data_IF_009301897366
#
_entry.id   IF_009301897366
#
_cell.length_a   1.000
_cell.length_b   1.000
_cell.length_c   1.000
_cell.angle_alpha   90.00
_cell.angle_beta   90.00
_cell.angle_gamma   90.00
#
_symmetry.space_group_name_H-M   'P 1'
#
loop_
_entity.id
_entity.type
_entity.pdbx_description
1 polymer ?
2 non-polymer ?
3 water ?
#
# COMPACT_ATOMS: atom_id res chain seq x y z
N UNK A 10 -2.76 -15.84 -3.00
CA UNK A 10 -3.00 -14.86 -4.09
C UNK A 10 -2.20 -13.59 -3.82
N UNK A 11 -0.90 -13.76 -3.61
CA UNK A 11 0.08 -12.69 -3.66
C UNK A 11 1.45 -13.31 -3.87
N UNK A 12 2.35 -12.58 -4.53
CA UNK A 12 3.68 -13.10 -4.80
C UNK A 12 4.67 -11.97 -4.92
N UNK A 13 5.94 -12.27 -4.64
CA UNK A 13 6.98 -11.21 -4.72
C UNK A 13 7.97 -11.60 -5.82
N UNK A 14 8.17 -10.72 -6.79
CA UNK A 14 9.19 -10.98 -7.84
C UNK A 14 10.26 -9.91 -7.67
N UNK A 15 11.45 -10.31 -7.25
CA UNK A 15 12.54 -9.32 -6.99
C UNK A 15 12.02 -8.23 -6.05
N UNK A 16 11.96 -7.00 -6.54
CA UNK A 16 11.53 -5.86 -5.68
C UNK A 16 10.09 -5.48 -6.01
N UNK A 17 9.33 -6.42 -6.58
CA UNK A 17 7.95 -6.16 -6.91
C UNK A 17 7.08 -7.11 -6.09
N UNK A 18 6.14 -6.50 -5.35
CA UNK A 18 5.07 -7.22 -4.70
C UNK A 18 3.82 -7.08 -5.56
N UNK A 19 3.13 -8.19 -5.83
CA UNK A 19 1.86 -8.18 -6.55
C UNK A 19 0.80 -8.99 -5.81
N UNK A 20 -0.36 -8.39 -5.59
CA UNK A 20 -1.43 -8.94 -4.78
C UNK A 20 -2.76 -8.81 -5.50
N UNK A 21 -3.58 -9.84 -5.41
CA UNK A 21 -4.95 -9.76 -5.90
C UNK A 21 -5.83 -9.47 -4.70
N UNK A 22 -6.66 -8.45 -4.83
CA UNK A 22 -7.49 -7.97 -3.76
C UNK A 22 -8.93 -7.83 -4.25
N UNK A 23 -9.88 -8.31 -3.42
CA UNK A 23 -11.31 -8.08 -3.59
C UNK A 23 -11.70 -6.83 -2.81
N UNK A 24 -12.00 -5.73 -3.49
CA UNK A 24 -12.51 -4.53 -2.84
C UNK A 24 -12.97 -3.52 -3.87
N UNK A 25 -13.14 -2.27 -3.46
CA UNK A 25 -13.44 -1.18 -4.38
C UNK A 25 -12.17 -0.38 -4.67
N UNK A 26 -12.00 0.00 -5.93
CA UNK A 26 -10.83 0.73 -6.40
C UNK A 26 -10.84 2.15 -5.86
N UNK A 27 -12.03 2.76 -5.75
CA UNK A 27 -12.11 4.14 -5.26
C UNK A 27 -11.92 4.24 -3.74
N UNK A 28 -11.87 3.11 -3.04
CA UNK A 28 -11.67 3.12 -1.60
C UNK A 28 -10.24 2.67 -1.27
N UNK A 29 -9.30 2.79 -2.23
CA UNK A 29 -7.97 2.29 -2.00
C UNK A 29 -7.04 3.40 -1.56
N UNK A 30 -5.97 2.92 -0.95
CA UNK A 30 -4.82 3.70 -0.57
C UNK A 30 -3.65 3.27 -1.43
N UNK A 31 -3.14 4.15 -2.27
CA UNK A 31 -1.91 3.84 -2.95
C UNK A 31 -1.36 5.17 -3.47
N UNK A 32 -0.05 5.23 -3.73
CA UNK A 32 0.47 6.38 -4.44
C UNK A 32 -0.41 6.68 -5.67
N UNK A 33 -0.74 5.64 -6.44
CA UNK A 33 -1.48 5.83 -7.68
C UNK A 33 -2.63 4.84 -7.72
N UNK A 34 -3.81 5.35 -8.09
CA UNK A 34 -4.98 4.51 -8.36
C UNK A 34 -5.30 4.70 -9.84
N UNK A 35 -5.59 3.59 -10.53
CA UNK A 35 -5.87 3.64 -11.95
C UNK A 35 -7.38 3.72 -12.21
N UNK A 36 -7.75 4.75 -12.98
CA UNK A 36 -9.09 4.93 -13.51
C UNK A 36 -9.15 4.34 -14.91
N UNK A 37 -10.37 4.05 -15.34
CA UNK A 37 -10.62 3.51 -16.67
C UNK A 37 -11.84 4.21 -17.27
N UNK A 38 -11.58 5.04 -18.30
CA UNK A 38 -12.59 5.97 -18.81
C UNK A 38 -12.72 5.88 -20.32
N UNK A 39 -13.90 6.29 -20.78
CA UNK A 39 -14.10 6.74 -22.14
C UNK A 39 -13.79 8.24 -22.14
N UNK A 40 -12.82 8.72 -22.96
CA UNK A 40 -12.34 10.09 -22.86
C UNK A 40 -13.41 11.15 -23.17
N UNK A 41 -14.42 10.76 -23.96
CA UNK A 41 -15.52 11.64 -24.30
C UNK A 41 -16.42 11.84 -23.08
N UNK A 42 -16.46 10.85 -22.16
CA UNK A 42 -17.34 10.93 -20.98
C UNK A 42 -16.78 10.06 -19.85
N UNK A 43 -16.23 10.73 -18.83
CA UNK A 43 -15.64 10.05 -17.70
C UNK A 43 -16.70 9.79 -16.62
N UNK A 44 -17.96 10.14 -16.92
CA UNK A 44 -19.04 9.98 -15.97
C UNK A 44 -19.76 8.67 -16.22
N UNK A 45 -19.25 7.88 -17.16
CA UNK A 45 -19.91 6.64 -17.56
C UNK A 45 -18.95 5.49 -17.29
N UNK A 46 -19.54 4.34 -16.96
CA UNK A 46 -18.80 3.12 -16.64
C UNK A 46 -18.69 2.91 -15.14
N UNK A 47 -18.77 1.63 -14.66
CA UNK A 47 -18.61 1.30 -13.23
C UNK A 47 -17.47 2.03 -12.49
N UNK A 48 -16.22 1.79 -12.91
CA UNK A 48 -15.04 2.36 -12.28
C UNK A 48 -15.04 3.88 -12.37
N UNK A 49 -15.31 4.42 -13.56
CA UNK A 49 -15.26 5.86 -13.75
C UNK A 49 -16.18 6.58 -12.76
N UNK A 50 -17.35 5.97 -12.49
CA UNK A 50 -18.36 6.57 -11.65
C UNK A 50 -17.94 6.51 -10.18
N UNK A 51 -17.65 5.28 -9.71
CA UNK A 51 -17.13 5.05 -8.38
C UNK A 51 -16.07 6.09 -8.02
N UNK A 52 -15.14 6.30 -8.96
CA UNK A 52 -13.99 7.16 -8.78
C UNK A 52 -14.44 8.61 -8.75
N UNK A 53 -15.35 8.97 -9.63
CA UNK A 53 -15.82 10.34 -9.76
C UNK A 53 -16.55 10.75 -8.49
N UNK A 54 -17.40 9.87 -7.97
CA UNK A 54 -18.13 10.12 -6.73
C UNK A 54 -17.14 10.31 -5.59
N UNK A 55 -16.26 9.32 -5.42
CA UNK A 55 -15.36 9.32 -4.28
C UNK A 55 -14.40 10.51 -4.35
N UNK A 56 -13.94 10.87 -5.55
CA UNK A 56 -12.85 11.83 -5.68
C UNK A 56 -13.35 13.27 -5.65
N UNK A 57 -14.63 13.43 -6.02
CA UNK A 57 -15.33 14.70 -5.92
C UNK A 57 -15.33 15.44 -7.25
N UNK A 58 -16.15 16.50 -7.31
CA UNK A 58 -16.41 17.25 -8.53
C UNK A 58 -15.12 17.87 -9.09
N UNK A 59 -14.15 18.20 -8.21
CA UNK A 59 -12.96 18.94 -8.61
C UNK A 59 -12.02 18.07 -9.45
N UNK A 60 -12.23 16.75 -9.41
CA UNK A 60 -11.42 15.80 -10.14
C UNK A 60 -11.74 15.85 -11.64
N UNK A 61 -13.02 16.11 -11.95
CA UNK A 61 -13.51 16.22 -13.32
C UNK A 61 -13.08 17.55 -13.95
N UNK A 62 -12.75 18.57 -13.14
CA UNK A 62 -12.26 19.84 -13.66
C UNK A 62 -10.83 19.69 -14.19
N UNK A 63 -9.92 19.19 -13.34
CA UNK A 63 -8.53 19.08 -13.76
C UNK A 63 -8.43 18.10 -14.92
N UNK A 64 -9.38 17.16 -15.02
CA UNK A 64 -9.40 16.17 -16.10
C UNK A 64 -9.82 16.77 -17.44
N UNK A 65 -10.84 17.64 -17.42
CA UNK A 65 -11.33 18.30 -18.65
C UNK A 65 -10.36 19.40 -19.06
N UNK A 66 -9.53 19.90 -18.15
CA UNK A 66 -8.65 21.03 -18.43
C UNK A 66 -7.28 20.58 -18.93
N UNK A 67 -7.00 19.27 -18.88
CA UNK A 67 -5.68 18.74 -19.21
C UNK A 67 -5.72 17.81 -20.43
N UNK A 68 -6.92 17.47 -20.92
CA UNK A 68 -7.08 16.93 -22.26
C UNK A 68 -7.03 18.11 -23.23
N UNK A 69 -6.19 18.04 -24.29
CA UNK A 69 -5.96 19.18 -25.17
C UNK A 69 -5.25 18.74 -26.45
N UNK A 74 -6.25 13.16 -29.51
CA UNK A 74 -4.86 13.20 -28.99
C UNK A 74 -4.41 11.78 -28.60
N UNK A 75 -3.12 11.51 -28.77
CA UNK A 75 -2.56 10.17 -28.56
C UNK A 75 -2.37 9.81 -27.07
N UNK A 76 -2.47 10.79 -26.15
CA UNK A 76 -2.39 10.53 -24.71
C UNK A 76 -3.27 9.33 -24.38
N UNK A 77 -2.67 8.21 -23.96
CA UNK A 77 -3.42 7.03 -23.55
C UNK A 77 -3.72 7.04 -22.05
N UNK A 78 -2.82 7.65 -21.25
CA UNK A 78 -2.96 7.78 -19.82
C UNK A 78 -2.86 9.26 -19.45
N UNK A 79 -3.98 9.82 -18.98
CA UNK A 79 -4.02 11.16 -18.42
C UNK A 79 -3.74 11.09 -16.92
N UNK A 80 -2.92 12.01 -16.41
CA UNK A 80 -2.54 11.99 -15.00
C UNK A 80 -3.13 13.19 -14.27
N UNK A 81 -3.79 12.92 -13.15
CA UNK A 81 -4.24 13.99 -12.28
C UNK A 81 -3.82 13.70 -10.84
N UNK A 82 -4.07 14.66 -9.95
CA UNK A 82 -3.92 14.46 -8.53
C UNK A 82 -5.06 13.53 -8.10
N UNK A 83 -5.06 13.18 -6.81
CA UNK A 83 -6.04 12.24 -6.25
C UNK A 83 -7.25 12.92 -5.62
N UNK A 84 -7.18 14.23 -5.31
CA UNK A 84 -8.27 14.91 -4.63
C UNK A 84 -8.63 14.13 -3.36
N UNK A 85 -9.92 13.82 -3.16
CA UNK A 85 -10.42 13.12 -1.99
C UNK A 85 -10.22 11.60 -2.06
N UNK A 86 -9.41 11.11 -3.01
CA UNK A 86 -8.98 9.72 -2.94
C UNK A 86 -7.73 9.64 -2.09
N UNK A 87 -7.55 8.49 -1.43
CA UNK A 87 -6.39 8.26 -0.60
C UNK A 87 -5.27 7.85 -1.53
N UNK A 88 -4.88 8.78 -2.42
CA UNK A 88 -3.84 8.52 -3.41
C UNK A 88 -3.16 9.83 -3.76
N UNK A 89 -1.95 9.73 -4.30
CA UNK A 89 -1.19 10.90 -4.69
C UNK A 89 -1.60 11.36 -6.09
N UNK A 90 -1.92 10.39 -6.94
CA UNK A 90 -2.21 10.67 -8.34
C UNK A 90 -3.29 9.69 -8.78
N UNK A 91 -4.05 10.08 -9.82
CA UNK A 91 -4.88 9.14 -10.55
C UNK A 91 -4.36 9.05 -11.99
N UNK A 92 -4.10 7.81 -12.43
CA UNK A 92 -3.77 7.56 -13.82
C UNK A 92 -5.03 7.12 -14.55
N UNK A 93 -5.59 8.00 -15.38
CA UNK A 93 -6.79 7.67 -16.14
C UNK A 93 -6.40 7.00 -17.44
N UNK A 94 -6.76 5.73 -17.60
CA UNK A 94 -6.56 5.05 -18.87
C UNK A 94 -7.64 5.52 -19.84
N UNK A 95 -7.23 6.11 -20.97
CA UNK A 95 -8.20 6.59 -21.96
C UNK A 95 -8.34 5.55 -23.05
N UNK A 96 -9.48 4.87 -23.08
CA UNK A 96 -9.83 4.04 -24.21
C UNK A 96 -10.33 4.87 -25.39
N UNK A 97 -9.45 5.11 -26.37
CA UNK A 97 -9.86 5.66 -27.65
C UNK A 97 -10.44 4.53 -28.50
N UNK A 98 -11.45 4.89 -29.30
CA UNK A 98 -12.31 3.94 -29.99
C UNK A 98 -11.70 3.36 -31.27
N UNK A 99 -10.67 4.00 -31.86
CA UNK A 99 -10.16 3.60 -33.18
C UNK A 99 -8.95 2.64 -33.06
N UNK A 100 -8.91 1.78 -32.03
CA UNK A 100 -7.76 0.92 -31.77
C UNK A 100 -8.20 -0.47 -31.32
N UNK A 101 -7.39 -1.54 -31.52
CA UNK A 101 -7.70 -2.86 -30.99
C UNK A 101 -7.56 -2.79 -29.48
N UNK A 102 -8.54 -3.39 -28.77
CA UNK A 102 -8.65 -3.23 -27.32
C UNK A 102 -7.50 -3.93 -26.62
N UNK A 103 -7.22 -5.23 -26.88
CA UNK A 103 -6.05 -5.88 -26.29
C UNK A 103 -4.75 -5.07 -26.42
N UNK A 104 -4.63 -4.24 -27.47
CA UNK A 104 -3.45 -3.43 -27.67
C UNK A 104 -3.48 -2.18 -26.80
N UNK A 105 -4.68 -1.65 -26.52
CA UNK A 105 -4.86 -0.45 -25.72
C UNK A 105 -4.49 -0.77 -24.28
N UNK A 106 -4.95 -1.95 -23.83
CA UNK A 106 -4.61 -2.44 -22.51
C UNK A 106 -3.10 -2.59 -22.41
N UNK A 107 -2.52 -3.30 -23.37
CA UNK A 107 -1.13 -3.67 -23.24
C UNK A 107 -0.31 -2.38 -23.20
N UNK A 108 -0.72 -1.38 -23.98
CA UNK A 108 0.04 -0.15 -24.10
C UNK A 108 -0.25 0.72 -22.88
N UNK A 109 -1.50 0.75 -22.44
CA UNK A 109 -1.86 1.59 -21.28
C UNK A 109 -1.12 1.10 -20.04
N UNK A 110 -0.99 -0.21 -19.93
CA UNK A 110 -0.26 -0.80 -18.78
C UNK A 110 1.18 -0.29 -18.78
N UNK A 111 1.93 -0.58 -19.84
CA UNK A 111 3.36 -0.19 -19.91
C UNK A 111 3.49 1.29 -19.53
N UNK A 112 2.65 2.15 -20.10
CA UNK A 112 2.74 3.60 -19.82
C UNK A 112 2.54 3.83 -18.33
N UNK A 113 1.47 3.27 -17.76
CA UNK A 113 1.15 3.44 -16.32
C UNK A 113 2.38 2.98 -15.51
N UNK A 114 2.97 1.85 -15.87
CA UNK A 114 4.12 1.31 -15.10
C UNK A 114 5.40 2.11 -15.37
N UNK A 115 5.52 2.75 -16.53
CA UNK A 115 6.69 3.57 -16.81
C UNK A 115 6.55 4.84 -16.01
N UNK A 116 5.32 5.34 -15.92
CA UNK A 116 5.10 6.52 -15.13
C UNK A 116 5.47 6.24 -13.67
N UNK A 117 5.35 4.98 -13.23
CA UNK A 117 5.74 4.65 -11.86
C UNK A 117 7.24 4.94 -11.65
N UNK A 118 8.07 4.75 -12.68
CA UNK A 118 9.46 5.14 -12.51
C UNK A 118 9.58 6.65 -12.59
N UNK A 119 8.76 7.30 -13.43
CA UNK A 119 8.86 8.73 -13.65
C UNK A 119 8.57 9.46 -12.34
N UNK A 120 7.52 9.06 -11.66
CA UNK A 120 7.05 9.81 -10.50
C UNK A 120 7.50 9.20 -9.17
N UNK A 121 8.47 8.26 -9.19
CA UNK A 121 8.93 7.62 -7.98
C UNK A 121 7.72 7.15 -7.17
N UNK A 122 6.89 6.34 -7.82
CA UNK A 122 5.71 5.71 -7.28
C UNK A 122 6.15 4.42 -6.60
N UNK A 123 5.65 4.16 -5.39
CA UNK A 123 5.95 2.92 -4.69
C UNK A 123 4.76 1.96 -4.72
N UNK A 124 3.55 2.45 -4.96
CA UNK A 124 2.43 1.54 -4.98
C UNK A 124 1.40 2.02 -5.99
N UNK A 125 0.82 1.06 -6.71
CA UNK A 125 -0.14 1.35 -7.76
C UNK A 125 -1.20 0.25 -7.71
N UNK A 126 -2.47 0.66 -7.77
CA UNK A 126 -3.57 -0.28 -7.75
C UNK A 126 -4.41 -0.06 -9.00
N UNK A 127 -4.72 -1.18 -9.65
CA UNK A 127 -5.43 -1.23 -10.91
C UNK A 127 -6.71 -2.03 -10.72
N UNK A 128 -7.83 -1.64 -11.39
CA UNK A 128 -9.01 -2.49 -11.48
C UNK A 128 -8.75 -3.52 -12.56
N UNK A 129 -9.71 -4.42 -12.81
CA UNK A 129 -9.53 -5.40 -13.86
C UNK A 129 -9.84 -4.74 -15.21
N UNK A 130 -8.84 -4.01 -15.72
CA UNK A 130 -8.99 -3.13 -16.87
C UNK A 130 -9.50 -3.89 -18.09
N UNK A 131 -10.58 -3.37 -18.68
CA UNK A 131 -11.04 -3.83 -19.96
C UNK A 131 -11.99 -5.02 -19.85
N UNK A 132 -12.38 -5.39 -18.62
CA UNK A 132 -13.31 -6.50 -18.46
C UNK A 132 -14.75 -6.00 -18.57
N UNK A 133 -14.90 -4.66 -18.52
CA UNK A 133 -16.21 -4.03 -18.50
C UNK A 133 -16.98 -4.35 -19.77
N UNK A 134 -18.21 -4.85 -19.56
CA UNK A 134 -19.18 -5.13 -20.61
C UNK A 134 -18.85 -6.42 -21.35
N UNK A 135 -17.81 -7.15 -20.91
CA UNK A 135 -17.22 -8.21 -21.71
C UNK A 135 -16.70 -7.58 -23.01
N UNK A 136 -15.64 -6.77 -22.91
CA UNK A 136 -14.97 -6.14 -24.05
C UNK A 136 -13.70 -6.92 -24.36
N UNK A 137 -12.91 -7.17 -23.31
CA UNK A 137 -11.79 -8.10 -23.34
C UNK A 137 -12.14 -9.26 -22.42
N UNK A 138 -11.84 -10.49 -22.89
CA UNK A 138 -12.16 -11.71 -22.17
C UNK A 138 -11.34 -11.75 -20.88
N UNK A 139 -11.91 -12.35 -19.82
CA UNK A 139 -11.34 -12.25 -18.48
C UNK A 139 -9.91 -12.75 -18.46
N UNK A 140 -9.66 -13.95 -19.00
CA UNK A 140 -8.34 -14.58 -18.97
C UNK A 140 -7.31 -13.77 -19.77
N UNK A 141 -7.77 -13.05 -20.80
CA UNK A 141 -6.88 -12.28 -21.66
C UNK A 141 -6.45 -11.01 -20.94
N UNK A 142 -7.41 -10.30 -20.32
CA UNK A 142 -7.08 -9.15 -19.50
C UNK A 142 -6.02 -9.57 -18.48
N UNK A 143 -6.34 -10.60 -17.69
CA UNK A 143 -5.43 -11.15 -16.70
C UNK A 143 -4.10 -11.51 -17.37
N UNK A 144 -4.13 -12.25 -18.47
CA UNK A 144 -2.89 -12.58 -19.17
C UNK A 144 -2.06 -11.32 -19.39
N UNK A 145 -2.69 -10.28 -19.93
CA UNK A 145 -2.01 -9.05 -20.32
C UNK A 145 -1.53 -8.28 -19.08
N UNK A 146 -2.41 -8.16 -18.08
CA UNK A 146 -2.11 -7.42 -16.87
C UNK A 146 -0.87 -7.99 -16.20
N UNK A 147 -0.85 -9.31 -15.94
CA UNK A 147 0.33 -9.95 -15.36
C UNK A 147 1.54 -9.79 -16.29
N UNK A 148 1.34 -10.05 -17.60
CA UNK A 148 2.39 -9.94 -18.61
C UNK A 148 3.18 -8.66 -18.38
N UNK A 149 2.51 -7.51 -18.37
CA UNK A 149 3.19 -6.24 -18.31
C UNK A 149 3.83 -6.02 -16.94
N UNK A 150 3.09 -6.36 -15.88
CA UNK A 150 3.60 -6.20 -14.53
C UNK A 150 4.90 -6.99 -14.42
N UNK A 151 4.87 -8.28 -14.78
CA UNK A 151 6.05 -9.12 -14.65
C UNK A 151 7.19 -8.57 -15.49
N UNK A 152 6.88 -8.04 -16.67
CA UNK A 152 7.88 -7.48 -17.57
C UNK A 152 8.68 -6.40 -16.83
N UNK A 153 7.93 -5.47 -16.23
CA UNK A 153 8.48 -4.36 -15.46
C UNK A 153 9.38 -4.86 -14.34
N UNK A 154 8.92 -5.89 -13.63
CA UNK A 154 9.66 -6.48 -12.53
C UNK A 154 11.04 -6.94 -12.98
N UNK A 155 11.15 -7.44 -14.22
CA UNK A 155 12.41 -7.94 -14.75
C UNK A 155 13.24 -6.78 -15.30
N UNK A 156 12.58 -5.80 -15.93
CA UNK A 156 13.28 -4.78 -16.68
C UNK A 156 13.62 -3.57 -15.81
N UNK A 157 13.08 -3.49 -14.59
CA UNK A 157 13.44 -2.40 -13.70
C UNK A 157 13.36 -2.89 -12.26
N UNK A 158 14.37 -3.71 -11.91
CA UNK A 158 14.43 -4.42 -10.64
C UNK A 158 14.96 -3.50 -9.54
N UNK A 159 15.48 -2.33 -9.94
CA UNK A 159 15.96 -1.34 -8.99
C UNK A 159 14.81 -0.57 -8.35
N UNK A 160 13.58 -0.70 -8.89
CA UNK A 160 12.43 0.07 -8.42
C UNK A 160 11.49 -0.82 -7.61
N UNK A 161 11.29 -0.45 -6.33
CA UNK A 161 10.38 -1.14 -5.43
C UNK A 161 8.98 -0.68 -5.78
N UNK A 162 8.09 -1.67 -6.03
CA UNK A 162 6.72 -1.36 -6.38
C UNK A 162 5.79 -2.37 -5.70
N UNK A 163 4.66 -1.86 -5.19
CA UNK A 163 3.56 -2.71 -4.77
C UNK A 163 2.45 -2.52 -5.79
N UNK A 164 2.03 -3.61 -6.42
CA UNK A 164 0.95 -3.60 -7.40
C UNK A 164 -0.21 -4.42 -6.87
N UNK A 165 -1.38 -3.78 -6.77
CA UNK A 165 -2.62 -4.47 -6.45
C UNK A 165 -3.49 -4.50 -7.70
N UNK A 166 -4.04 -5.67 -8.02
CA UNK A 166 -5.18 -5.77 -8.90
C UNK A 166 -6.43 -5.86 -8.03
N UNK A 167 -7.20 -4.78 -8.02
CA UNK A 167 -8.47 -4.70 -7.31
C UNK A 167 -9.62 -5.27 -8.14
N UNK A 168 -10.16 -6.40 -7.68
CA UNK A 168 -11.31 -7.06 -8.27
C UNK A 168 -12.56 -6.68 -7.48
N UNK A 169 -13.66 -6.37 -8.16
CA UNK A 169 -14.83 -5.96 -7.42
C UNK A 169 -15.38 -7.18 -6.68
N UNK A 170 -15.88 -7.03 -5.44
CA UNK A 170 -16.40 -8.15 -4.66
C UNK A 170 -17.40 -9.09 -5.36
N UNK A 171 -18.43 -8.54 -6.03
CA UNK A 171 -19.47 -9.38 -6.63
C UNK A 171 -18.93 -10.12 -7.87
N UNK A 172 -17.89 -9.59 -8.52
CA UNK A 172 -17.27 -10.21 -9.69
C UNK A 172 -16.41 -11.40 -9.28
N UNK A 173 -17.05 -12.51 -8.91
CA UNK A 173 -16.33 -13.68 -8.46
C UNK A 173 -15.54 -14.32 -9.60
N UNK A 174 -16.08 -14.26 -10.83
CA UNK A 174 -15.50 -14.98 -11.97
C UNK A 174 -14.16 -14.36 -12.37
N UNK A 175 -14.15 -13.02 -12.46
CA UNK A 175 -12.96 -12.26 -12.79
C UNK A 175 -11.86 -12.60 -11.78
N UNK A 176 -12.26 -12.68 -10.50
CA UNK A 176 -11.37 -13.06 -9.42
C UNK A 176 -10.76 -14.45 -9.66
N UNK A 177 -11.61 -15.41 -10.07
CA UNK A 177 -11.16 -16.78 -10.25
C UNK A 177 -10.09 -16.84 -11.34
N UNK A 178 -10.17 -15.92 -12.30
CA UNK A 178 -9.25 -15.95 -13.44
C UNK A 178 -7.90 -15.35 -13.03
N UNK A 179 -7.93 -14.26 -12.26
CA UNK A 179 -6.70 -13.63 -11.84
C UNK A 179 -5.92 -14.53 -10.89
N UNK A 180 -6.62 -15.23 -9.99
CA UNK A 180 -5.96 -16.19 -9.12
C UNK A 180 -5.23 -17.22 -9.98
N UNK A 181 -5.94 -17.77 -10.96
CA UNK A 181 -5.42 -18.84 -11.81
C UNK A 181 -4.22 -18.35 -12.62
N UNK A 182 -4.30 -17.11 -13.11
CA UNK A 182 -3.21 -16.58 -13.93
C UNK A 182 -1.99 -16.39 -13.02
N UNK A 183 -2.23 -15.91 -11.80
CA UNK A 183 -1.15 -15.68 -10.86
C UNK A 183 -0.52 -17.03 -10.50
N UNK A 184 -1.36 -17.99 -10.08
CA UNK A 184 -0.92 -19.35 -9.84
C UNK A 184 0.02 -19.80 -10.96
N UNK A 185 -0.51 -19.83 -12.20
CA UNK A 185 0.24 -20.25 -13.37
C UNK A 185 1.61 -19.58 -13.42
N UNK A 186 1.65 -18.27 -13.16
CA UNK A 186 2.85 -17.48 -13.37
C UNK A 186 3.92 -17.82 -12.34
N UNK A 187 3.50 -17.89 -11.07
CA UNK A 187 4.41 -18.21 -9.99
C UNK A 187 5.00 -19.60 -10.17
N UNK A 188 4.23 -20.56 -10.72
CA UNK A 188 4.73 -21.89 -10.99
C UNK A 188 6.01 -21.83 -11.82
N UNK A 189 6.15 -20.82 -12.70
CA UNK A 189 7.44 -20.47 -13.29
C UNK A 189 8.09 -19.39 -12.41
N UNK A 190 9.34 -19.00 -12.70
CA UNK A 190 10.04 -17.94 -11.95
C UNK A 190 10.71 -18.50 -10.69
N UNK B 10 14.40 -8.03 -0.36
CA UNK B 10 13.92 -7.54 0.97
C UNK B 10 12.41 -7.26 0.92
N UNK B 11 11.67 -8.28 0.53
CA UNK B 11 10.23 -8.34 0.64
C UNK B 11 9.80 -9.80 0.48
N UNK B 12 8.71 -10.19 1.15
CA UNK B 12 8.36 -11.61 1.22
C UNK B 12 6.88 -11.73 1.47
N UNK B 13 6.31 -12.86 1.05
CA UNK B 13 4.90 -13.12 1.31
C UNK B 13 4.85 -14.26 2.33
N UNK B 14 3.99 -14.13 3.34
CA UNK B 14 3.78 -15.21 4.29
C UNK B 14 2.27 -15.41 4.42
N UNK B 15 1.78 -16.55 3.97
CA UNK B 15 0.34 -16.76 3.83
C UNK B 15 -0.30 -15.61 3.07
N UNK B 16 -1.16 -14.83 3.74
CA UNK B 16 -1.89 -13.73 3.13
C UNK B 16 -1.31 -12.39 3.55
N UNK B 17 -0.04 -12.41 3.94
CA UNK B 17 0.62 -11.22 4.44
C UNK B 17 1.81 -10.96 3.52
N UNK B 18 1.85 -9.73 3.03
CA UNK B 18 3.00 -9.19 2.35
C UNK B 18 3.76 -8.31 3.35
N UNK B 19 5.07 -8.48 3.43
CA UNK B 19 5.92 -7.66 4.28
C UNK B 19 7.14 -7.18 3.51
N UNK B 20 7.41 -5.87 3.58
CA UNK B 20 8.42 -5.21 2.77
C UNK B 20 9.25 -4.27 3.66
N UNK B 21 10.56 -4.23 3.42
CA UNK B 21 11.40 -3.23 4.02
C UNK B 21 11.63 -2.15 2.99
N UNK B 22 11.38 -0.91 3.40
CA UNK B 22 11.38 0.22 2.50
C UNK B 22 12.17 1.36 3.12
N UNK B 23 13.00 2.03 2.30
CA UNK B 23 13.67 3.25 2.69
C UNK B 23 12.85 4.45 2.24
N UNK B 24 12.27 5.20 3.18
CA UNK B 24 11.59 6.44 2.85
C UNK B 24 11.19 7.21 4.11
N UNK B 25 10.29 8.18 3.96
CA UNK B 25 9.70 8.89 5.09
C UNK B 25 8.32 8.32 5.40
N UNK B 26 8.06 8.15 6.70
CA UNK B 26 6.82 7.58 7.20
C UNK B 26 5.67 8.53 6.94
N UNK B 27 5.92 9.84 7.06
CA UNK B 27 4.85 10.82 6.91
C UNK B 27 4.47 11.02 5.45
N UNK B 28 5.24 10.46 4.51
CA UNK B 28 4.94 10.60 3.09
C UNK B 28 4.36 9.30 2.54
N UNK B 29 3.82 8.44 3.40
CA UNK B 29 3.39 7.13 2.97
C UNK B 29 1.91 7.11 2.69
N UNK B 30 1.57 6.10 1.87
CA UNK B 30 0.22 5.79 1.50
C UNK B 30 -0.12 4.42 2.09
N UNK B 31 -1.02 4.39 3.07
CA UNK B 31 -1.47 3.13 3.60
C UNK B 31 -2.78 3.38 4.31
N UNK B 32 -3.59 2.33 4.49
CA UNK B 32 -4.75 2.49 5.35
C UNK B 32 -4.31 3.12 6.68
N UNK B 33 -3.21 2.61 7.24
CA UNK B 33 -2.79 3.05 8.56
C UNK B 33 -1.31 3.36 8.52
N UNK B 34 -0.93 4.51 9.10
CA UNK B 34 0.45 4.88 9.33
C UNK B 34 0.67 4.93 10.83
N UNK B 35 1.79 4.36 11.30
CA UNK B 35 2.08 4.29 12.73
C UNK B 35 2.97 5.45 13.17
N UNK B 36 2.45 6.20 14.17
CA UNK B 36 3.17 7.27 14.83
C UNK B 36 3.78 6.71 16.10
N UNK B 37 4.78 7.44 16.60
CA UNK B 37 5.52 7.04 17.79
C UNK B 37 5.78 8.27 18.64
N UNK B 38 5.09 8.36 19.78
CA UNK B 38 5.05 9.59 20.57
C UNK B 38 5.37 9.33 22.02
N UNK B 39 5.85 10.39 22.65
CA UNK B 39 5.74 10.57 24.08
C UNK B 39 4.38 11.20 24.36
N UNK B 40 3.50 10.54 25.15
CA UNK B 40 2.11 10.99 25.29
C UNK B 40 1.98 12.38 25.89
N UNK B 41 2.96 12.78 26.70
CA UNK B 41 3.00 14.08 27.33
C UNK B 41 3.29 15.17 26.28
N UNK B 42 3.99 14.82 25.19
CA UNK B 42 4.29 15.79 24.13
C UNK B 42 4.52 15.10 22.79
N UNK B 43 3.55 15.25 21.89
CA UNK B 43 3.61 14.62 20.58
C UNK B 43 4.32 15.52 19.58
N UNK B 44 4.86 16.65 20.05
CA UNK B 44 5.51 17.61 19.17
C UNK B 44 7.02 17.36 19.17
N UNK B 45 7.44 16.31 19.87
CA UNK B 45 8.85 16.06 20.07
C UNK B 45 9.15 14.66 19.53
N UNK B 46 10.37 14.51 19.01
CA UNK B 46 10.84 13.24 18.47
C UNK B 46 10.81 13.26 16.94
N UNK B 47 11.81 12.66 16.26
CA UNK B 47 11.83 12.59 14.79
C UNK B 47 10.49 12.30 14.09
N UNK B 48 9.93 11.11 14.34
CA UNK B 48 8.70 10.65 13.73
C UNK B 48 7.52 11.54 14.13
N UNK B 49 7.39 11.82 15.42
CA UNK B 49 6.25 12.61 15.89
C UNK B 49 6.17 13.94 15.16
N UNK B 50 7.33 14.55 14.90
CA UNK B 50 7.41 15.86 14.28
C UNK B 50 7.04 15.76 12.80
N UNK B 51 7.78 14.92 12.06
CA UNK B 51 7.51 14.62 10.67
C UNK B 51 6.00 14.47 10.43
N UNK B 52 5.36 13.67 11.29
CA UNK B 52 3.96 13.33 11.14
C UNK B 52 3.09 14.55 11.47
N UNK B 53 3.47 15.29 12.52
CA UNK B 53 2.71 16.44 12.95
C UNK B 53 2.73 17.52 11.86
N UNK B 54 3.90 17.75 11.26
CA UNK B 54 4.02 18.73 10.21
C UNK B 54 3.18 18.29 9.02
N UNK B 55 3.38 17.06 8.57
CA UNK B 55 2.71 16.61 7.36
C UNK B 55 1.20 16.54 7.56
N UNK B 56 0.73 16.16 8.75
CA UNK B 56 -0.68 15.84 8.95
C UNK B 56 -1.48 17.10 9.25
N UNK B 57 -0.78 18.11 9.77
CA UNK B 57 -1.34 19.44 10.00
C UNK B 57 -1.80 19.62 11.44
N UNK B 58 -2.11 20.87 11.78
CA UNK B 58 -2.38 21.27 13.15
C UNK B 58 -3.61 20.56 13.71
N UNK B 59 -4.57 20.19 12.86
CA UNK B 59 -5.84 19.63 13.31
C UNK B 59 -5.66 18.20 13.84
N UNK B 60 -4.51 17.58 13.54
CA UNK B 60 -4.21 16.23 13.98
C UNK B 60 -3.90 16.22 15.49
N UNK B 61 -3.26 17.30 15.95
CA UNK B 61 -2.90 17.47 17.35
C UNK B 61 -4.11 17.79 18.21
N UNK B 62 -5.20 18.29 17.61
CA UNK B 62 -6.42 18.56 18.34
C UNK B 62 -7.15 17.26 18.66
N UNK B 63 -7.40 16.42 17.64
CA UNK B 63 -8.13 15.19 17.87
C UNK B 63 -7.33 14.29 18.80
N UNK B 64 -5.99 14.45 18.80
CA UNK B 64 -5.11 13.66 19.64
C UNK B 64 -5.17 14.07 21.12
N UNK B 65 -5.20 15.39 21.39
CA UNK B 65 -5.30 15.90 22.75
C UNK B 65 -6.71 15.70 23.29
N UNK B 66 -7.70 15.54 22.42
CA UNK B 66 -9.09 15.49 22.83
C UNK B 66 -9.56 14.06 23.08
N UNK B 67 -8.76 13.06 22.71
CA UNK B 67 -9.18 11.67 22.78
C UNK B 67 -8.26 10.84 23.68
N UNK B 68 -7.25 11.48 24.28
CA UNK B 68 -6.27 10.79 25.10
C UNK B 68 -6.91 10.32 26.43
N UNK B 69 -6.33 9.25 27.00
CA UNK B 69 -6.68 8.73 28.32
C UNK B 69 -8.13 8.25 28.33
N UNK B 74 -3.75 5.29 31.65
CA UNK B 74 -2.45 4.58 31.46
C UNK B 74 -2.63 3.33 30.62
N UNK B 75 -3.77 2.62 30.76
CA UNK B 75 -3.99 1.35 30.07
C UNK B 75 -4.48 1.57 28.63
N UNK B 76 -3.62 2.22 27.83
CA UNK B 76 -3.92 2.63 26.47
C UNK B 76 -2.57 2.83 25.78
N UNK B 77 -2.17 1.87 24.95
CA UNK B 77 -0.87 1.88 24.31
C UNK B 77 -0.93 2.59 22.96
N UNK B 78 -2.07 2.44 22.26
CA UNK B 78 -2.23 2.91 20.89
C UNK B 78 -3.47 3.79 20.80
N UNK B 79 -3.26 5.09 20.57
CA UNK B 79 -4.32 6.04 20.32
C UNK B 79 -4.61 6.08 18.82
N UNK B 80 -5.90 6.10 18.44
CA UNK B 80 -6.28 6.06 17.04
C UNK B 80 -6.90 7.39 16.62
N UNK B 81 -6.39 7.97 15.54
CA UNK B 81 -7.01 9.15 14.95
C UNK B 81 -7.19 8.92 13.45
N UNK B 82 -7.87 9.88 12.81
CA UNK B 82 -7.96 9.91 11.36
C UNK B 82 -6.59 10.34 10.86
N UNK B 83 -6.45 10.39 9.52
CA UNK B 83 -5.17 10.68 8.86
C UNK B 83 -4.97 12.16 8.53
N UNK B 84 -6.03 12.96 8.49
CA UNK B 84 -5.91 14.34 8.08
C UNK B 84 -5.19 14.40 6.73
N UNK B 85 -4.14 15.22 6.63
CA UNK B 85 -3.43 15.45 5.38
C UNK B 85 -2.37 14.38 5.11
N UNK B 86 -2.41 13.27 5.86
CA UNK B 86 -1.60 12.13 5.48
C UNK B 86 -2.42 11.28 4.52
N UNK B 87 -1.71 10.59 3.62
CA UNK B 87 -2.36 9.73 2.64
C UNK B 87 -2.65 8.42 3.33
N UNK B 88 -3.51 8.49 4.34
CA UNK B 88 -3.85 7.34 5.14
C UNK B 88 -5.26 7.50 5.69
N UNK B 89 -5.87 6.39 6.10
CA UNK B 89 -7.22 6.40 6.62
C UNK B 89 -7.19 6.72 8.12
N UNK B 90 -6.15 6.25 8.79
CA UNK B 90 -6.06 6.37 10.24
C UNK B 90 -4.59 6.54 10.60
N UNK B 91 -4.33 7.17 11.74
CA UNK B 91 -3.02 7.11 12.38
C UNK B 91 -3.12 6.35 13.70
N UNK B 92 -2.27 5.31 13.84
CA UNK B 92 -2.14 4.63 15.11
C UNK B 92 -0.93 5.19 15.87
N UNK B 93 -1.18 5.98 16.90
CA UNK B 93 -0.11 6.58 17.69
C UNK B 93 0.30 5.63 18.81
N UNK B 94 1.53 5.13 18.76
CA UNK B 94 2.05 4.32 19.85
C UNK B 94 2.45 5.26 20.99
N UNK B 95 1.84 5.07 22.17
CA UNK B 95 2.15 5.89 23.32
C UNK B 95 3.16 5.16 24.19
N UNK B 96 4.41 5.63 24.18
CA UNK B 96 5.41 5.14 25.13
C UNK B 96 5.22 5.79 26.51
N UNK B 97 4.60 5.09 27.45
CA UNK B 97 4.60 5.52 28.84
C UNK B 97 5.92 5.04 29.46
N UNK B 98 6.56 5.90 30.27
CA UNK B 98 7.92 5.64 30.73
C UNK B 98 7.92 4.97 32.11
N UNK B 99 7.03 3.98 32.31
CA UNK B 99 6.96 3.27 33.58
C UNK B 99 6.91 1.75 33.33
N UNK B 100 7.35 1.28 32.14
CA UNK B 100 7.18 -0.10 31.71
C UNK B 100 8.42 -0.58 30.96
N UNK B 101 8.72 -1.90 30.91
CA UNK B 101 9.91 -2.41 30.23
C UNK B 101 9.74 -2.21 28.73
N UNK B 102 10.80 -1.71 28.06
CA UNK B 102 10.70 -1.15 26.72
C UNK B 102 10.39 -2.27 25.72
N UNK B 103 11.22 -3.35 25.67
CA UNK B 103 10.93 -4.46 24.78
C UNK B 103 9.50 -4.99 24.89
N UNK B 104 8.89 -4.86 26.08
CA UNK B 104 7.54 -5.34 26.31
C UNK B 104 6.50 -4.36 25.76
N UNK B 105 6.79 -3.06 25.75
CA UNK B 105 5.76 -2.13 25.30
C UNK B 105 5.76 -2.11 23.78
N UNK B 106 6.92 -2.34 23.16
CA UNK B 106 6.97 -2.53 21.72
C UNK B 106 6.15 -3.78 21.37
N UNK B 107 6.44 -4.88 22.08
CA UNK B 107 5.83 -6.13 21.71
C UNK B 107 4.32 -5.98 21.85
N UNK B 108 3.87 -5.26 22.88
CA UNK B 108 2.45 -5.10 23.14
C UNK B 108 1.86 -4.10 22.16
N UNK B 109 2.59 -3.03 21.88
CA UNK B 109 2.12 -2.00 20.96
C UNK B 109 1.93 -2.57 19.54
N UNK B 110 2.80 -3.51 19.18
CA UNK B 110 2.68 -4.17 17.87
C UNK B 110 1.38 -4.98 17.83
N UNK B 111 1.22 -5.92 18.76
CA UNK B 111 -0.01 -6.74 18.82
C UNK B 111 -1.24 -5.85 18.66
N UNK B 112 -1.35 -4.81 19.47
CA UNK B 112 -2.55 -3.94 19.44
C UNK B 112 -2.71 -3.36 18.04
N UNK B 113 -1.65 -2.76 17.50
CA UNK B 113 -1.69 -2.20 16.13
C UNK B 113 -2.23 -3.27 15.17
N UNK B 114 -1.66 -4.46 15.19
CA UNK B 114 -2.07 -5.54 14.26
C UNK B 114 -3.46 -6.09 14.60
N UNK B 115 -3.90 -6.02 15.85
CA UNK B 115 -5.23 -6.49 16.18
C UNK B 115 -6.22 -5.46 15.67
N UNK B 116 -5.87 -4.19 15.80
CA UNK B 116 -6.74 -3.16 15.29
C UNK B 116 -6.86 -3.31 13.77
N UNK B 117 -5.82 -3.87 13.11
CA UNK B 117 -5.95 -4.12 11.67
C UNK B 117 -7.12 -5.06 11.39
N UNK B 118 -7.38 -6.04 12.27
CA UNK B 118 -8.55 -6.88 12.04
C UNK B 118 -9.81 -6.10 12.40
N UNK B 119 -9.73 -5.25 13.42
CA UNK B 119 -10.89 -4.52 13.91
C UNK B 119 -11.44 -3.62 12.80
N UNK B 120 -10.54 -2.89 12.14
CA UNK B 120 -10.98 -1.87 11.21
C UNK B 120 -10.91 -2.33 9.75
N UNK B 121 -10.76 -3.63 9.49
CA UNK B 121 -10.63 -4.14 8.14
C UNK B 121 -9.60 -3.29 7.38
N UNK B 122 -8.40 -3.23 7.96
CA UNK B 122 -7.23 -2.54 7.44
C UNK B 122 -6.56 -3.51 6.48
N UNK B 123 -6.16 -3.00 5.31
CA UNK B 123 -5.47 -3.82 4.31
C UNK B 123 -3.99 -3.47 4.25
N UNK B 124 -3.60 -2.31 4.73
CA UNK B 124 -2.18 -2.00 4.69
C UNK B 124 -1.81 -1.13 5.88
N UNK B 125 -0.61 -1.39 6.41
CA UNK B 125 -0.14 -0.68 7.60
C UNK B 125 1.36 -0.49 7.45
N UNK B 126 1.84 0.73 7.70
CA UNK B 126 3.24 1.04 7.60
C UNK B 126 3.74 1.60 8.92
N UNK B 127 4.89 1.05 9.35
CA UNK B 127 5.50 1.30 10.64
C UNK B 127 6.88 1.89 10.40
N UNK B 128 7.33 2.86 11.25
CA UNK B 128 8.73 3.26 11.31
C UNK B 128 9.44 2.23 12.15
N UNK B 129 10.77 2.36 12.30
CA UNK B 129 11.52 1.45 13.16
C UNK B 129 11.31 1.86 14.61
N UNK B 130 10.18 1.39 15.16
CA UNK B 130 9.70 1.77 16.48
C UNK B 130 10.74 1.47 17.55
N UNK B 131 11.07 2.51 18.32
CA UNK B 131 11.85 2.34 19.54
C UNK B 131 13.36 2.37 19.28
N UNK B 132 13.77 2.72 18.06
CA UNK B 132 15.20 2.72 17.74
C UNK B 132 15.75 4.10 18.03
N UNK B 133 14.91 5.02 18.48
CA UNK B 133 15.34 6.41 18.67
C UNK B 133 16.20 6.59 19.89
N UNK B 134 17.18 7.51 19.82
CA UNK B 134 18.11 7.77 20.96
C UNK B 134 18.59 6.43 21.52
N UNK B 135 18.81 5.45 20.64
CA UNK B 135 19.22 4.10 21.08
C UNK B 135 18.46 3.70 22.35
N UNK B 136 17.13 3.62 22.29
CA UNK B 136 16.32 3.17 23.45
C UNK B 136 16.23 1.63 23.39
N UNK B 137 15.81 1.11 22.24
CA UNK B 137 15.78 -0.38 22.06
C UNK B 137 16.84 -0.69 21.00
N UNK B 138 17.57 -1.80 21.17
CA UNK B 138 18.70 -2.12 20.26
C UNK B 138 18.16 -2.38 18.85
N UNK B 139 18.96 -2.06 17.83
CA UNK B 139 18.46 -2.16 16.47
C UNK B 139 17.93 -3.56 16.19
N UNK B 140 18.75 -4.57 16.45
CA UNK B 140 18.42 -5.96 16.14
C UNK B 140 17.21 -6.44 16.95
N UNK B 141 17.01 -5.88 18.14
CA UNK B 141 15.94 -6.29 19.04
C UNK B 141 14.61 -5.72 18.54
N UNK B 142 14.61 -4.43 18.18
CA UNK B 142 13.43 -3.84 17.58
C UNK B 142 13.02 -4.71 16.38
N UNK B 143 13.96 -4.90 15.46
CA UNK B 143 13.74 -5.75 14.29
C UNK B 143 13.27 -7.13 14.71
N UNK B 144 13.96 -7.77 15.65
CA UNK B 144 13.54 -9.08 16.13
C UNK B 144 12.07 -9.04 16.49
N UNK B 145 11.67 -8.04 17.28
CA UNK B 145 10.32 -7.95 17.83
C UNK B 145 9.33 -7.62 16.72
N UNK B 146 9.68 -6.66 15.87
CA UNK B 146 8.81 -6.22 14.78
C UNK B 146 8.44 -7.40 13.89
N UNK B 147 9.44 -8.14 13.38
CA UNK B 147 9.17 -9.32 12.59
C UNK B 147 8.39 -10.35 13.40
N UNK B 148 8.85 -10.62 14.63
CA UNK B 148 8.21 -11.57 15.52
C UNK B 148 6.70 -11.40 15.49
N UNK B 149 6.22 -10.18 15.78
CA UNK B 149 4.79 -9.96 15.92
C UNK B 149 4.08 -10.08 14.58
N UNK B 150 4.69 -9.48 13.55
CA UNK B 150 4.12 -9.51 12.21
C UNK B 150 3.93 -10.96 11.80
N UNK B 151 5.00 -11.77 11.91
CA UNK B 151 4.94 -13.16 11.50
C UNK B 151 3.88 -13.92 12.31
N UNK B 152 3.80 -13.60 13.60
CA UNK B 152 2.85 -14.24 14.49
C UNK B 152 1.44 -14.07 13.93
N UNK B 153 1.11 -12.81 13.62
CA UNK B 153 -0.18 -12.42 13.09
C UNK B 153 -0.49 -13.18 11.80
N UNK B 154 0.52 -13.31 10.94
CA UNK B 154 0.37 -14.01 9.67
C UNK B 154 -0.11 -15.45 9.89
N UNK B 155 0.36 -16.09 10.98
CA UNK B 155 -0.02 -17.45 11.32
C UNK B 155 -1.37 -17.48 12.04
N UNK B 156 -1.61 -16.50 12.91
CA UNK B 156 -2.73 -16.55 13.82
C UNK B 156 -3.98 -15.90 13.23
N UNK B 157 -3.85 -15.21 12.09
CA UNK B 157 -5.02 -14.66 11.43
C UNK B 157 -4.78 -14.65 9.93
N UNK B 158 -4.85 -15.86 9.34
CA UNK B 158 -4.49 -16.12 7.96
C UNK B 158 -5.65 -15.74 7.03
N UNK B 159 -6.83 -15.48 7.62
CA UNK B 159 -7.97 -14.99 6.86
C UNK B 159 -7.83 -13.52 6.48
N UNK B 160 -6.89 -12.78 7.06
CA UNK B 160 -6.78 -11.33 6.87
C UNK B 160 -5.60 -10.98 5.98
N UNK B 161 -5.91 -10.38 4.81
CA UNK B 161 -4.93 -9.88 3.85
C UNK B 161 -4.39 -8.57 4.38
N UNK B 162 -3.07 -8.48 4.43
CA UNK B 162 -2.42 -7.30 4.98
C UNK B 162 -1.13 -7.06 4.22
N UNK B 163 -0.86 -5.78 3.94
CA UNK B 163 0.44 -5.36 3.48
C UNK B 163 1.08 -4.56 4.62
N UNK B 164 2.26 -5.01 5.04
CA UNK B 164 2.99 -4.38 6.11
C UNK B 164 4.32 -3.85 5.56
N UNK B 165 4.53 -2.55 5.72
CA UNK B 165 5.80 -1.95 5.39
C UNK B 165 6.49 -1.55 6.67
N UNK B 166 7.79 -1.87 6.77
CA UNK B 166 8.67 -1.22 7.72
C UNK B 166 9.42 -0.13 6.98
N UNK B 167 9.05 1.12 7.25
CA UNK B 167 9.69 2.30 6.68
C UNK B 167 10.93 2.71 7.49
N UNK B 168 12.11 2.54 6.87
CA UNK B 168 13.38 2.94 7.44
C UNK B 168 13.80 4.29 6.88
N UNK B 169 14.27 5.21 7.72
CA UNK B 169 14.59 6.54 7.22
C UNK B 169 15.81 6.39 6.32
N UNK B 170 15.88 7.12 5.18
CA UNK B 170 17.02 7.04 4.26
C UNK B 170 18.42 7.15 4.86
N UNK B 171 18.68 8.13 5.75
CA UNK B 171 20.02 8.31 6.28
C UNK B 171 20.39 7.20 7.27
N UNK B 172 19.39 6.55 7.92
CA UNK B 172 19.63 5.46 8.86
C UNK B 172 19.99 4.18 8.12
N UNK B 173 21.21 4.10 7.59
CA UNK B 173 21.63 2.96 6.82
C UNK B 173 21.78 1.73 7.72
N UNK B 174 22.19 1.93 8.98
CA UNK B 174 22.51 0.82 9.86
C UNK B 174 21.24 0.07 10.28
N UNK B 175 20.20 0.84 10.62
CA UNK B 175 18.90 0.27 10.98
C UNK B 175 18.39 -0.57 9.80
N UNK B 176 18.60 -0.07 8.58
CA UNK B 176 18.25 -0.78 7.36
C UNK B 176 18.98 -2.12 7.27
N UNK B 177 20.30 -2.10 7.57
CA UNK B 177 21.14 -3.29 7.46
C UNK B 177 20.62 -4.37 8.41
N UNK B 178 20.00 -3.95 9.52
CA UNK B 178 19.57 -4.89 10.53
C UNK B 178 18.25 -5.55 10.12
N UNK B 179 17.35 -4.75 9.57
CA UNK B 179 16.06 -5.26 9.15
C UNK B 179 16.23 -6.22 7.98
N UNK B 180 17.11 -5.89 7.03
CA UNK B 180 17.41 -6.81 5.94
C UNK B 180 17.87 -8.16 6.51
N UNK B 181 18.82 -8.10 7.45
CA UNK B 181 19.41 -9.30 8.02
C UNK B 181 18.38 -10.13 8.77
N UNK B 182 17.50 -9.44 9.51
CA UNK B 182 16.48 -10.13 10.29
C UNK B 182 15.50 -10.80 9.31
N UNK B 183 15.16 -10.10 8.23
CA UNK B 183 14.25 -10.64 7.24
C UNK B 183 14.89 -11.85 6.57
N UNK B 184 16.12 -11.68 6.06
CA UNK B 184 16.92 -12.80 5.54
C UNK B 184 16.79 -14.01 6.47
N UNK B 185 17.24 -13.85 7.72
CA UNK B 185 17.20 -14.92 8.70
C UNK B 185 15.83 -15.59 8.74
N UNK B 186 14.76 -14.79 8.72
CA UNK B 186 13.42 -15.30 8.95
C UNK B 186 12.92 -16.12 7.77
N UNK B 187 13.16 -15.62 6.56
CA UNK B 187 12.77 -16.32 5.36
C UNK B 187 13.50 -17.65 5.26
N UNK B 188 14.78 -17.70 5.66
CA UNK B 188 15.52 -18.96 5.66
C UNK B 188 14.76 -20.03 6.44
N UNK B 189 14.05 -19.59 7.48
CA UNK B 189 13.34 -20.57 8.33
C UNK B 189 12.01 -20.91 7.68
N UNK B 190 11.26 -19.89 7.27
CA UNK B 190 9.94 -20.13 6.63
C UNK B 190 10.18 -20.96 5.37
N UNK B 191 11.39 -20.92 4.82
CA UNK B 191 11.73 -21.77 3.65
C UNK B 191 11.38 -23.22 3.98
N UNK B 192 11.76 -23.68 5.16
CA UNK B 192 11.51 -25.09 5.55
C UNK B 192 10.05 -25.24 6.01
N UNK B 193 9.44 -24.14 6.48
CA UNK B 193 8.05 -24.21 7.01
C UNK B 193 7.05 -23.77 5.94
N UNK B 194 6.49 -22.57 6.06
CA UNK B 194 5.42 -22.13 5.11
C UNK B 194 5.77 -20.79 4.46
N UNK B 195 5.56 -20.68 3.15
CA UNK B 195 5.80 -19.41 2.40
C UNK B 195 7.23 -18.92 2.56
N UNK B 196 7.47 -17.67 2.19
CA UNK B 196 8.82 -17.07 2.30
C UNK B 196 9.91 -18.12 2.00
X LIG C 1 -15.49 -0.64 -16.14
X LIG C 1 -15.80 0.68 -15.54
X LIG C 1 -16.64 -1.31 -16.84
X LIG C 1 -14.89 -1.68 -15.07
X LIG C 1 -14.16 -2.84 -15.60
X LIG C 1 -14.11 -4.01 -14.64
X LIG C 1 -13.69 -3.60 -13.31
X LIG C 1 -15.42 -4.76 -14.41
X LIG C 1 -15.12 -6.13 -14.20
X LIG C 1 -15.94 -4.05 -13.14
X LIG C 1 -17.09 -4.76 -12.71
X LIG C 1 -14.63 -4.10 -12.37
X LIG C 1 -14.48 -3.27 -11.17
X LIG C 1 -13.36 -3.24 -10.35
X LIG C 1 -13.45 -2.37 -9.38
X LIG C 1 -14.71 -1.81 -9.54
X LIG C 1 -15.38 -0.80 -8.83
X LIG C 1 -14.89 -0.22 -7.76
X LIG C 1 -16.62 -0.46 -9.26
X LIG C 1 -17.11 -1.07 -10.35
X LIG C 1 -16.56 -1.99 -11.12
X LIG C 1 -15.34 -2.33 -10.67
X LIG C 1 -14.22 -0.38 -17.08
X LIG C 1 -13.31 -1.09 -18.20
X LIG C 1 -13.47 -2.59 -18.28
X LIG C 1 -11.92 -0.59 -17.98
X LIG C 1 -13.92 -0.48 -19.55
X LIG C 1 -15.24 0.14 -19.58
X LIG C 1 -15.07 1.62 -19.39
X LIG C 1 -13.99 2.08 -20.25
X LIG C 1 -16.27 2.47 -19.79
X LIG C 1 -16.28 3.73 -19.12
X LIG C 1 -16.07 2.60 -21.30
X LIG C 1 -16.40 3.88 -21.80
X LIG C 1 -14.56 2.47 -21.50
X LIG C 1 -14.24 1.49 -22.55
X LIG C 1 -14.84 1.68 -23.78
X LIG C 1 -14.63 0.77 -24.82
X LIG C 1 -15.31 1.07 -26.12
X LIG C 1 -15.44 0.17 -26.96
X LIG C 1 -15.67 2.33 -26.38
X LIG C 1 -13.77 -0.32 -24.62
X LIG C 1 -13.18 -0.49 -23.39
X LIG C 1 -13.41 0.41 -22.36
X LIG D 1 11.76 8.36 16.97
X LIG D 1 10.92 9.59 16.77
X LIG D 1 12.94 8.55 17.86
X LIG D 1 12.22 7.66 15.58
X LIG D 1 12.07 6.20 15.35
X LIG D 1 13.04 5.68 14.31
X LIG D 1 12.67 6.13 12.98
X LIG D 1 14.52 6.08 14.45
X LIG D 1 15.40 5.08 13.95
X LIG D 1 14.58 7.36 13.60
X LIG D 1 15.88 7.70 13.18
X LIG D 1 13.67 6.96 12.44
X LIG D 1 13.02 8.09 11.79
X LIG D 1 13.17 9.43 12.05
X LIG D 1 12.41 10.21 11.29
X LIG D 1 11.71 9.31 10.51
X LIG D 1 10.72 9.50 9.52
X LIG D 1 10.25 10.69 9.16
X LIG D 1 10.22 8.39 8.96
X LIG D 1 10.68 7.19 9.33
X LIG D 1 11.60 6.88 10.24
X LIG D 1 12.07 8.01 10.80
X LIG D 1 10.82 7.16 17.48
X LIG D 1 10.87 5.95 18.53
X LIG D 1 12.27 5.40 18.63
X LIG D 1 9.81 4.95 18.20
X LIG D 1 10.46 6.81 19.83
X LIG D 1 9.70 8.03 19.51
X LIG D 1 9.47 8.88 20.73
X LIG D 1 8.86 8.11 21.78
X LIG D 1 10.73 9.45 21.41
X LIG D 1 11.26 10.53 20.65
X LIG D 1 10.10 9.89 22.74
X LIG D 1 9.28 11.03 22.56
X LIG D 1 9.22 8.68 23.04
X LIG D 1 9.90 7.64 23.84
X LIG D 1 10.22 7.91 25.15
X LIG D 1 10.85 6.94 25.91
X LIG D 1 11.19 7.32 27.32
X LIG D 1 10.80 8.42 27.76
X LIG D 1 11.93 6.48 28.06
X LIG D 1 11.14 5.69 25.38
X LIG D 1 10.80 5.43 24.06
X LIG D 1 10.18 6.41 23.30
#
# INVERSE_FOLDING_TARGET
GAMATTPSFNAMVVNNLTLQIVQGHIEWQTADVIVNSVNPHDITVGPVAKSILQQAGVEMKSEFLATKAKQFQRSQLVLVTKGFNLFCKYIYHVLWHSEFPKPQILKHAMKECLEKCIEQNITSISFPALGTGNMEIKKETAAEILFDEVLTFAKDHVKHQLTVKFVIFPTDLEIYKAFSSEMAKRSKMLSLNNYSV
GAMATTPSFNAMVVNNLTLQIVQGHIEWQTADVIVNSVNPHDITVGPVAKSILQQAGVEMKSEFLATKAKQFQRSQLVLVTKGFNLFCKYIYHVLWHSEFPKPQILKHAMKECLEKCIEQNITSISFPALGTGNMEIKKETAAEILFDEVLTFAKDHVKHQLTVKFVIFPTDLEIYKAFSSEMAKRSKMLSLNNYSV
NAD PA O1A O2A O5B C5B C4B O4B C3B O3B C2B O2B C1B N9A C8A N7A C5A C6A N6A N1A C2A N3A C4A O3 PN O1N O2N O5D C5D C4D O4D C3D O3D C2D O2D C1D N1N C2N C3N C7N O7N N7N C4N C5N C6N
NAD PA O1A O2A O5B C5B C4B O4B C3B O3B C2B O2B C1B N9A C8A N7A C5A C6A N6A N1A C2A N3A C4A O3 PN O1N O2N O5D C5D C4D O4D C3D O3D C2D O2D C1D N1N C2N C3N C7N O7N N7N C4N C5N C6N
#
